data_IF_471660454836
#
_entry.id   IF_471660454836
#
_cell.length_a   1.000
_cell.length_b   1.000
_cell.length_c   1.000
_cell.angle_alpha   90.00
_cell.angle_beta   90.00
_cell.angle_gamma   90.00
#
_symmetry.space_group_name_H-M   'P 1'
#
loop_
_entity.id
_entity.type
_entity.pdbx_description
1 polymer ?
#
# COMPACT_ATOMS: atom_id res chain seq x y z
N UNK A 1 -6.62 4.42 9.53
CA UNK A 1 -7.66 3.67 8.78
C UNK A 1 -6.83 3.51 7.46
N UNK A 2 -6.85 2.27 6.85
CA UNK A 2 -6.16 2.18 5.45
C UNK A 2 -6.82 1.79 4.66
N UNK A 3 -6.76 1.70 3.19
CA UNK A 3 -7.40 1.52 2.27
C UNK A 3 -7.24 -0.51 2.25
N UNK A 4 -8.15 -1.12 1.93
CA UNK A 4 -8.28 -2.25 1.67
C UNK A 4 -9.00 -2.71 0.42
N UNK A 5 -8.95 -4.12 -0.26
CA UNK A 5 -9.11 -4.98 -0.88
C UNK A 5 -9.36 -6.14 -0.70
N UNK A 6 -10.28 -6.65 -1.40
CA UNK A 6 -10.90 -8.19 -1.10
C UNK A 6 -11.07 -8.57 -2.92
N UNK A 7 -10.81 -9.93 -3.04
CA UNK A 7 -11.18 -10.79 -3.67
C UNK A 7 -12.40 -11.86 -3.58
N UNK A 8 -12.88 -12.29 -4.83
CA UNK A 8 -13.45 -14.21 -4.54
C UNK A 8 -13.22 -14.74 -3.81
N UNK A 9 -13.36 -15.62 -3.04
CA UNK A 9 -12.96 -17.02 -2.26
C UNK A 9 -12.02 -17.53 -3.05
N UNK A 10 -10.57 -17.85 -3.36
CA UNK A 10 -10.14 -18.85 -4.03
C UNK A 10 -9.29 -18.18 -5.13
N UNK A 11 -9.67 -17.02 -4.87
CA UNK A 11 -9.00 -16.00 -6.62
C UNK A 11 -7.64 -15.32 -5.52
N UNK A 12 -7.36 -15.17 -4.43
CA UNK A 12 -6.58 -14.52 -3.19
C UNK A 12 -5.23 -14.32 -3.57
N UNK A 13 -4.51 -15.63 -4.58
CA UNK A 13 -3.20 -15.58 -4.99
C UNK A 13 -2.92 -14.93 -6.44
N UNK A 14 -4.00 -14.95 -7.34
CA UNK A 14 -4.20 -14.55 -8.81
C UNK A 14 -4.74 -12.67 -8.33
N UNK A 15 -4.59 -12.58 -7.63
CA UNK A 15 -5.19 -10.74 -7.33
C UNK A 15 -4.43 -9.94 -6.40
N UNK A 16 -3.36 -8.98 -7.22
CA UNK A 16 -2.48 -8.67 -6.25
C UNK A 16 -2.77 -7.08 -6.29
N UNK A 17 -2.63 -6.46 -5.06
CA UNK A 17 -2.59 -4.85 -5.15
C UNK A 17 -1.31 -4.26 -5.47
N UNK A 18 -0.81 -3.51 -6.54
CA UNK A 18 -0.02 -2.23 -6.54
C UNK A 18 -0.21 -1.04 -6.48
N UNK A 19 0.76 -0.57 -6.09
CA UNK A 19 1.21 0.85 -5.53
C UNK A 19 2.30 1.71 -5.99
N UNK A 20 2.50 2.39 -6.83
CA UNK A 20 2.93 3.11 -7.68
C UNK A 20 3.38 4.46 -6.89
N UNK A 21 4.18 4.84 -6.85
CA UNK A 21 4.43 6.64 -6.22
C UNK A 21 4.47 7.94 -7.67
N UNK A 22 4.41 9.20 -7.60
CA UNK A 22 4.08 9.66 -8.78
C UNK A 22 5.56 9.75 -9.77
N UNK A 23 6.84 9.21 -9.62
CA UNK A 23 7.63 9.03 -9.96
C UNK A 23 8.49 7.68 -10.45
N UNK A 24 7.17 6.80 -10.52
CA UNK A 24 7.05 5.12 -11.33
C UNK A 24 7.63 4.63 -10.22
N UNK A 25 8.36 4.74 -9.13
CA UNK A 25 8.66 3.88 -8.07
C UNK A 25 7.57 2.91 -7.72
N UNK A 26 7.72 1.66 -7.91
CA UNK A 26 6.85 0.56 -7.27
C UNK A 26 7.18 0.45 -5.70
N UNK A 27 5.99 0.79 -4.82
CA UNK A 27 6.15 0.82 -3.65
C UNK A 27 5.56 -0.30 -2.36
N UNK A 28 4.49 -0.93 -3.53
CA UNK A 28 3.86 -2.28 -2.93
C UNK A 28 3.61 -2.74 -3.91
N UNK A 29 3.80 -4.07 -4.27
CA UNK A 29 3.50 -5.15 -5.39
C UNK A 29 4.06 -6.51 -4.96
N UNK A 30 4.10 -7.34 -5.77
CA UNK A 30 4.73 -9.04 -6.37
C UNK A 30 5.79 -8.65 -6.80
N UNK A 31 6.10 -7.95 -7.48
CA UNK A 31 7.17 -7.68 -8.21
C UNK A 31 8.38 -7.39 -7.80
N UNK A 32 10.06 -7.71 -8.07
CA UNK A 32 11.02 -7.86 -7.60
C UNK A 32 11.65 -6.30 -6.98
N UNK A 33 11.21 -5.25 -8.10
CA UNK A 33 11.45 -4.21 -8.09
C UNK A 33 10.65 -3.55 -7.19
N UNK A 34 9.55 -4.20 -5.90
CA UNK A 34 8.65 -3.02 -5.40
C UNK A 34 9.61 -3.09 -4.23
N UNK A 35 9.40 -2.23 -3.53
CA UNK A 35 10.20 -2.02 -2.08
C UNK A 35 9.50 -2.78 -0.61
N UNK A 36 8.17 -3.12 -1.03
CA UNK A 36 7.33 -3.89 -0.24
C UNK A 36 6.81 -4.72 -1.00
N UNK A 37 7.04 -5.87 -0.44
CA UNK A 37 6.55 -7.12 -1.23
C UNK A 37 5.37 -8.23 0.05
N UNK A 38 6.29 -7.88 0.80
CA UNK A 38 5.72 -9.17 2.05
C UNK A 38 5.03 -8.07 3.15
N UNK A 39 3.74 -8.90 4.05
CA UNK A 39 3.84 -8.60 5.10
C UNK A 39 4.45 -7.66 6.29
N UNK A 40 4.33 -6.17 6.33
CA UNK A 40 4.94 -5.35 7.35
C UNK A 40 5.14 -5.57 8.29
N UNK A 41 4.08 -6.51 8.77
CA UNK A 41 3.72 -6.71 10.40
C UNK A 41 4.71 -7.72 10.53
N UNK A 42 5.45 -7.85 11.62
CA UNK A 42 6.78 -8.51 12.54
C UNK A 42 6.52 -8.66 13.74
N UNK A 43 7.73 -9.24 14.28
CA UNK A 43 7.61 -8.86 15.75
C UNK A 43 8.06 -7.88 16.43
N UNK A 44 7.30 -6.75 16.96
CA UNK A 44 7.95 -5.78 17.67
C UNK A 44 7.38 -4.36 16.56
N UNK A 45 7.41 -4.97 15.08
CA UNK A 45 7.18 -4.19 13.94
C UNK A 45 6.24 -4.27 13.53
N UNK A 46 5.22 -3.10 12.78
CA UNK A 46 4.19 -2.99 11.72
C UNK A 46 4.23 -2.13 10.58
N UNK A 47 5.19 -1.56 10.73
CA UNK A 47 5.69 -0.56 9.35
C UNK A 47 7.09 -0.87 8.88
N UNK A 48 7.04 -1.01 7.38
CA UNK A 48 8.37 -1.00 6.92
C UNK A 48 8.72 0.68 6.34
N UNK A 49 9.49 1.43 6.38
CA UNK A 49 10.02 2.58 6.42
C UNK A 49 10.82 2.91 4.51
N UNK A 50 9.97 2.91 4.17
CA UNK A 50 10.91 3.33 2.11
C UNK A 50 11.24 5.29 2.19
N UNK A 51 12.21 5.27 1.42
CA UNK A 51 12.06 6.78 1.00
C UNK A 51 11.93 6.66 -0.67
N UNK A 52 11.15 7.72 -0.60
CA UNK A 52 10.93 7.88 -2.19
C UNK A 52 11.14 9.11 -2.41
N UNK A 53 11.88 9.56 -3.12
CA UNK A 53 12.45 11.43 -3.47
C UNK A 53 12.85 12.11 -2.18
N UNK A 54 13.72 11.09 -1.47
CA UNK A 54 14.14 11.81 -0.19
C UNK A 54 13.16 12.38 0.57
N UNK A 55 11.91 11.72 0.85
CA UNK A 55 11.19 11.71 1.98
C UNK A 55 10.67 10.48 2.23
N UNK A 56 10.98 9.99 3.68
CA UNK A 56 10.37 8.60 4.29
C UNK A 56 9.26 8.66 4.45
N UNK A 57 8.20 7.29 4.15
CA UNK A 57 7.25 6.82 4.63
C UNK A 57 7.19 5.53 4.94
N UNK A 58 6.23 5.72 6.53
CA UNK A 58 6.12 4.47 7.23
C UNK A 58 5.02 3.71 6.27
N UNK A 59 5.05 2.62 5.43
CA UNK A 59 4.44 1.60 4.76
C UNK A 59 4.18 0.58 5.53
N UNK A 60 2.60 0.20 5.83
CA UNK A 60 2.22 -1.06 6.01
C UNK A 60 1.53 -1.39 5.12
N UNK A 61 1.29 -2.65 4.92
CA UNK A 61 1.16 -3.56 4.15
C UNK A 61 0.82 -5.15 4.98
N UNK A 62 -0.56 -5.71 4.82
CA UNK A 62 -1.04 -7.15 4.79
C UNK A 62 -0.06 -8.71 4.26
N UNK A 63 0.58 -7.90 3.49
CA UNK A 63 1.08 -8.98 2.40
C UNK A 63 -0.43 -9.66 1.41
N UNK A 64 0.57 -10.27 0.20
CA UNK A 64 -0.87 -10.94 -0.73
C UNK A 64 -1.58 -12.22 -0.24
N UNK A 65 -1.85 -12.79 -0.74
CA UNK A 65 -2.73 -14.46 -0.49
C UNK A 65 -3.64 -14.35 0.15
N UNK A 66 -3.80 -12.96 1.34
CA UNK A 66 -4.65 -12.34 1.98
C UNK A 66 -6.21 -12.16 1.38
N UNK A 67 -7.13 -12.76 1.88
CA UNK A 67 -8.79 -12.77 1.98
C UNK A 67 -8.89 -11.36 2.03
N UNK A 68 -8.38 -10.30 2.39
CA UNK A 68 -8.47 -8.73 2.60
C UNK A 68 -7.13 -8.19 2.88
N UNK A 69 -6.62 -7.95 1.49
CA UNK A 69 -5.45 -6.83 1.60
C UNK A 69 -5.70 -5.97 2.22
N UNK A 70 -4.46 -5.16 2.68
CA UNK A 70 -4.63 -3.71 3.38
C UNK A 70 -3.33 -2.97 3.09
N UNK A 71 -3.27 -1.71 3.05
CA UNK A 71 -2.24 -0.97 3.09
C UNK A 71 -2.55 0.30 3.33
N UNK A 72 -1.81 0.86 4.28
CA UNK A 72 -1.72 2.62 4.51
C UNK A 72 -0.12 3.08 4.62
N UNK A 73 -0.10 4.09 4.38
CA UNK A 73 1.09 5.00 3.48
C UNK A 73 0.99 6.28 4.64
N UNK A 74 2.03 6.64 5.79
CA UNK A 74 1.92 7.87 6.45
C UNK A 74 2.87 8.32 6.46
N UNK A 75 3.54 9.60 7.03
CA UNK A 75 4.77 9.98 6.99
C UNK A 75 5.59 9.48 7.94
N UNK A 76 6.46 9.69 7.59
CA UNK A 76 7.69 8.65 8.67
C UNK A 76 7.41 9.17 10.35
N UNK A 77 7.34 10.67 10.36
CA UNK A 77 6.93 11.54 11.57
C UNK A 77 5.35 11.52 11.53
N UNK A 78 4.94 11.80 12.53
CA UNK A 78 3.17 11.92 13.06
C UNK A 78 3.08 13.56 13.22
N UNK A 79 4.12 14.21 12.76
CA UNK A 79 4.21 15.86 12.85
C UNK A 79 4.63 16.77 11.43
N UNK A 80 4.62 15.47 10.29
CA UNK A 80 4.64 15.78 8.97
C UNK A 80 3.62 15.49 8.35
N UNK A 81 3.70 16.08 6.75
CA UNK A 81 2.73 15.81 5.97
C UNK A 81 3.06 15.07 4.86
N UNK A 82 2.45 14.06 4.21
CA UNK A 82 2.98 13.57 2.74
C UNK A 82 3.10 14.91 1.48
N UNK A 83 3.88 14.52 0.81
CA UNK A 83 3.64 15.55 -0.43
C UNK A 83 2.26 15.78 -1.10
N UNK A 84 2.46 16.33 -1.66
CA UNK A 84 0.19 16.63 -2.34
C UNK A 84 1.11 15.40 -3.65
N UNK A 85 0.81 14.86 -3.77
CA UNK A 85 1.02 13.90 -5.57
C UNK A 85 0.30 13.21 -5.47
N UNK A 86 0.22 12.48 -7.04
CA UNK A 86 -0.42 11.64 -7.47
C UNK A 86 0.23 9.94 -7.60
N UNK A 87 -0.91 9.12 -6.79
CA UNK A 87 -0.44 7.61 -6.28
C UNK A 87 -1.17 6.73 -7.76
N UNK A 88 -0.79 6.01 -8.12
CA UNK A 88 -1.14 4.87 -9.06
C UNK A 88 -1.44 4.03 -7.91
N UNK A 89 -3.08 3.46 -8.01
CA UNK A 89 -3.37 2.00 -6.96
C UNK A 89 -3.88 1.21 -8.03
N UNK A 90 -3.41 -0.07 -8.59
CA UNK A 90 -4.15 -0.95 -8.85
C UNK A 90 -4.27 -1.97 -8.70
N UNK A 91 -5.16 -2.72 -9.27
CA UNK A 91 -5.53 -4.35 -8.52
C UNK A 91 -5.08 -4.66 -10.21
N UNK A 92 -4.00 -5.73 -9.80
CA UNK A 92 -3.12 -6.81 -10.72
C UNK A 92 -4.63 -7.80 -11.05
N UNK A 93 -5.27 -7.91 -12.01
CA UNK A 93 -5.89 -9.39 -12.09
C UNK A 93 -6.46 -9.38 -13.68
N UNK A 94 -7.02 -10.52 -13.76
CA UNK A 94 -7.55 -11.11 -14.73
C UNK A 94 -9.20 -10.60 -14.95
N UNK A 95 -9.87 -11.71 -15.60
CA UNK A 95 -11.11 -11.30 -14.86
C UNK A 95 -12.00 -11.60 -13.70
N UNK A 96 -11.22 -11.43 -12.74
CA UNK A 96 -11.81 -12.24 -11.20
C UNK A 96 -12.72 -10.69 -10.93
N UNK A 97 -13.74 -11.03 -10.21
CA UNK A 97 -14.50 -9.76 -9.59
C UNK A 97 -13.67 -9.07 -8.28
N UNK A 98 -13.96 -8.28 -8.12
CA UNK A 98 -12.74 -7.37 -7.19
C UNK A 98 -13.60 -6.00 -6.19
N UNK A 99 -13.77 -6.00 -5.07
CA UNK A 99 -13.71 -4.35 -4.47
C UNK A 99 -12.28 -3.78 -4.18
N UNK A 100 -12.33 -2.93 -4.11
CA UNK A 100 -11.44 -1.84 -3.19
C UNK A 100 -12.13 -0.74 -2.82
N UNK A 101 -11.97 -0.37 -1.85
CA UNK A 101 -11.95 0.62 -0.74
C UNK A 101 -11.33 1.12 -0.10
N UNK A 102 -10.80 2.40 -0.51
CA UNK A 102 -10.37 3.36 0.19
C UNK A 102 -10.69 4.59 1.03
N UNK A 103 -9.82 5.18 1.69
CA UNK A 103 -9.75 6.72 2.45
C UNK A 103 -8.86 7.21 2.71
N UNK A 104 -9.15 8.57 2.41
CA UNK A 104 -7.45 9.06 2.24
C UNK A 104 -8.28 10.38 3.91
N UNK A 105 -7.06 10.71 4.47
CA UNK A 105 -7.22 11.31 5.71
C UNK A 105 -6.42 12.38 5.43
N UNK A 106 -7.06 13.41 5.98
CA UNK A 106 -6.50 14.59 6.16
C UNK A 106 -5.71 15.51 7.29
N UNK A 107 -4.72 16.34 7.51
CA UNK A 107 -4.55 16.95 8.47
C UNK A 107 -4.59 18.24 7.98
N UNK A 108 -5.26 19.26 9.13
CA UNK A 108 -5.39 20.68 8.71
C UNK A 108 -4.04 20.97 9.66
N UNK A 109 -4.11 22.26 9.05
CA UNK A 109 -3.16 23.05 9.38
C UNK A 109 -3.74 24.17 10.30
N UNK A 110 -3.95 24.08 11.46
CA UNK A 110 -4.37 25.09 12.57
C UNK A 110 -3.65 26.30 12.06
#
# INVERSE_FOLDING_TARGET
SGSLFTTSRGDESIVNLQVTSSNGVCVIGQSEECLVKESTRKQGQIYDVVEIDGVNYNVRYSGADVRLEKFSILPESSDEFLPDANWNVEILKDDQVSRFYYKITYKSVE
#
